data_IF_396311068826
#
_entry.id   IF_396311068826
#
_cell.length_a   1.000
_cell.length_b   1.000
_cell.length_c   1.000
_cell.angle_alpha   90.00
_cell.angle_beta   90.00
_cell.angle_gamma   90.00
#
_symmetry.space_group_name_H-M   'P 1'
#
loop_
_entity.id
_entity.type
_entity.pdbx_description
1 polymer ?
#
# COMPACT_ATOMS: atom_id res chain seq x y z
N UNK A 1 4.12 -4.42 8.69
CA UNK A 1 4.37 -3.21 8.72
C UNK A 1 6.04 -2.69 8.57
N UNK A 2 6.45 -1.79 7.56
CA UNK A 2 7.74 -1.78 7.55
C UNK A 2 8.83 -1.79 8.81
N UNK A 3 7.96 -1.65 9.71
CA UNK A 3 8.55 -1.84 11.34
C UNK A 3 9.08 -2.99 12.18
N UNK A 4 8.68 -3.91 11.12
CA UNK A 4 8.84 -5.70 11.33
C UNK A 4 10.11 -6.51 10.52
N UNK A 5 10.67 -5.75 9.35
CA UNK A 5 12.05 -5.70 8.43
C UNK A 5 13.23 -5.21 9.05
N UNK A 6 13.46 -4.33 10.55
CA UNK A 6 14.39 -3.85 10.33
C UNK A 6 14.93 -4.58 11.41
N UNK A 7 15.59 -5.42 10.71
CA UNK A 7 16.61 -6.32 11.50
C UNK A 7 17.79 -5.92 11.46
N UNK A 8 18.66 -5.23 12.53
CA UNK A 8 19.17 -5.07 13.44
C UNK A 8 20.85 -4.82 12.67
N UNK A 9 20.80 -4.25 11.98
CA UNK A 9 22.15 -4.39 10.70
C UNK A 9 22.42 -2.30 11.17
N UNK A 10 22.33 -2.26 12.30
CA UNK A 10 22.48 -0.69 12.67
C UNK A 10 23.44 -0.79 14.01
N UNK A 11 24.32 -1.69 14.28
CA UNK A 11 25.55 -1.38 15.35
C UNK A 11 26.92 -0.35 14.85
N UNK A 12 26.74 0.41 15.30
CA UNK A 12 27.95 1.48 15.30
C UNK A 12 27.76 2.52 14.75
N UNK A 13 26.56 3.60 15.14
CA UNK A 13 26.72 4.84 15.09
C UNK A 13 26.60 5.65 16.58
N UNK A 14 27.58 5.31 17.21
CA UNK A 14 27.77 5.16 18.49
C UNK A 14 28.70 6.95 18.88
N UNK A 15 28.42 7.69 18.16
CA UNK A 15 28.78 9.43 18.78
C UNK A 15 27.22 9.78 18.55
N UNK A 16 26.26 10.19 19.80
CA UNK A 16 25.33 10.62 20.05
C UNK A 16 25.41 12.32 19.66
N UNK A 17 24.73 12.52 18.52
CA UNK A 17 24.43 13.91 17.73
C UNK A 17 24.14 14.68 18.65
N UNK A 18 23.87 15.74 19.55
CA UNK A 18 22.68 16.56 19.93
C UNK A 18 21.76 17.06 18.67
N UNK A 19 20.50 16.68 19.01
CA UNK A 19 19.52 17.03 17.76
C UNK A 19 19.62 18.73 17.01
N UNK A 20 20.50 19.58 18.69
CA UNK A 20 20.85 21.04 18.21
C UNK A 20 22.03 21.07 17.39
N UNK A 21 22.56 20.09 16.95
CA UNK A 21 23.56 20.14 16.07
C UNK A 21 23.04 19.12 14.50
N UNK A 22 21.90 18.76 14.28
CA UNK A 22 21.35 18.54 13.54
C UNK A 22 19.92 19.04 13.08
N UNK A 23 19.59 19.63 13.53
CA UNK A 23 18.33 20.70 12.88
C UNK A 23 18.14 21.92 13.50
N UNK A 24 17.93 23.23 13.14
CA UNK A 24 17.73 24.64 13.99
C UNK A 24 16.10 24.77 13.53
N UNK A 25 15.78 26.09 14.67
CA UNK A 25 14.50 26.34 13.85
C UNK A 25 14.14 27.32 12.86
N UNK A 26 12.87 26.83 12.33
CA UNK A 26 12.61 27.13 10.80
C UNK A 26 13.41 26.49 10.04
N UNK A 27 13.88 25.37 10.06
CA UNK A 27 14.33 24.31 9.11
C UNK A 27 13.05 23.99 8.73
N UNK A 28 13.45 23.62 7.23
CA UNK A 28 11.88 23.01 6.52
C UNK A 28 12.55 21.42 6.13
N UNK A 29 11.60 20.90 7.05
CA UNK A 29 11.99 19.29 6.94
C UNK A 29 10.97 18.87 6.04
N UNK A 30 10.83 17.79 5.69
CA UNK A 30 9.99 16.65 5.02
C UNK A 30 9.62 15.75 5.53
N UNK A 31 8.50 15.42 6.51
CA UNK A 31 8.08 14.19 7.41
C UNK A 31 7.42 13.26 7.13
N UNK A 32 7.27 12.38 7.36
CA UNK A 32 6.07 11.44 7.27
C UNK A 32 5.26 10.52 8.70
N UNK A 33 3.82 11.16 8.50
CA UNK A 33 3.23 10.61 9.96
C UNK A 33 3.63 9.14 9.89
N UNK A 34 4.09 8.62 10.68
CA UNK A 34 4.02 7.25 11.40
C UNK A 34 2.97 6.90 12.33
N UNK A 35 2.19 7.42 13.62
CA UNK A 35 1.39 7.28 13.99
C UNK A 35 0.12 8.99 14.21
N UNK A 36 -0.80 8.63 14.05
CA UNK A 36 -1.95 9.69 14.49
C UNK A 36 -1.98 10.25 15.60
N UNK A 37 -2.44 11.25 15.54
CA UNK A 37 -2.65 12.49 16.79
C UNK A 37 -3.86 11.44 17.81
N UNK A 38 -2.96 11.28 19.32
CA UNK A 38 -4.00 10.38 19.76
C UNK A 38 -4.30 11.22 21.71
N UNK A 39 -5.15 11.68 21.37
CA UNK A 39 -5.62 12.55 22.50
C UNK A 39 -4.64 14.31 22.53
N UNK A 40 -3.83 14.32 23.42
CA UNK A 40 -3.09 15.42 23.42
C UNK A 40 -1.90 15.58 22.99
N UNK A 41 -1.77 14.30 22.53
CA UNK A 41 -0.13 14.01 21.80
C UNK A 41 -0.35 14.47 20.36
N UNK A 42 0.53 15.12 20.29
CA UNK A 42 0.74 15.65 18.45
C UNK A 42 0.86 14.21 17.83
N UNK A 43 0.97 14.18 16.34
CA UNK A 43 1.43 12.74 15.28
C UNK A 43 2.96 12.29 15.47
N UNK A 44 2.88 11.64 15.16
CA UNK A 44 4.31 10.98 15.79
C UNK A 44 5.07 10.74 13.99
N UNK A 45 6.31 11.54 13.67
CA UNK A 45 6.87 11.80 12.48
C UNK A 45 8.36 11.12 12.48
N UNK A 46 8.50 10.20 10.96
CA UNK A 46 9.74 10.36 10.49
C UNK A 46 10.07 11.12 9.52
N UNK A 47 11.86 11.70 9.47
CA UNK A 47 12.28 11.80 8.32
C UNK A 47 12.46 10.70 7.48
N UNK A 48 12.73 9.19 7.72
CA UNK A 48 13.37 8.01 6.96
C UNK A 48 11.79 7.69 6.14
N UNK A 49 11.12 7.80 5.27
CA UNK A 49 10.54 8.31 4.17
C UNK A 49 10.42 6.94 3.83
N UNK A 50 8.85 6.02 3.80
CA UNK A 50 8.72 5.45 3.28
C UNK A 50 7.30 5.03 2.20
N UNK A 51 7.04 4.45 1.07
CA UNK A 51 6.82 4.80 -0.28
C UNK A 51 5.69 3.07 -0.62
N UNK A 52 4.66 2.53 0.36
CA UNK A 52 4.39 1.74 0.32
C UNK A 52 3.34 1.48 -1.05
N UNK A 53 3.85 0.59 -2.13
CA UNK A 53 2.72 -0.38 -2.90
C UNK A 53 2.23 -1.91 -2.60
N UNK A 54 1.69 -2.42 -3.65
CA UNK A 54 0.81 -3.32 -3.12
C UNK A 54 1.80 -4.61 -2.54
N UNK A 55 2.61 -5.08 -3.51
CA UNK A 55 4.58 -6.26 -3.30
C UNK A 55 5.16 -5.16 -2.74
N UNK A 56 5.87 -3.97 -3.05
CA UNK A 56 6.95 -3.54 -2.56
C UNK A 56 6.64 -2.53 -1.53
N UNK A 57 8.29 -2.08 -0.79
CA UNK A 57 8.15 -1.04 -0.09
C UNK A 57 9.07 -0.07 -0.37
N UNK A 58 9.06 1.48 -1.66
CA UNK A 58 10.25 1.90 -1.65
C UNK A 58 10.43 3.14 -0.90
N UNK A 59 12.15 2.98 -0.18
CA UNK A 59 12.62 3.71 0.93
C UNK A 59 13.83 4.36 -0.34
N UNK A 60 13.46 5.87 -0.28
CA UNK A 60 14.26 6.60 -1.15
C UNK A 60 15.59 7.01 -0.30
N UNK A 61 16.08 7.14 0.91
CA UNK A 61 16.94 7.29 1.42
C UNK A 61 17.57 5.97 2.11
N UNK A 62 17.24 4.75 1.68
CA UNK A 62 17.52 3.20 2.00
C UNK A 62 18.64 2.77 0.91
N UNK A 63 19.68 1.56 1.49
CA UNK A 63 20.18 1.52 -0.07
C UNK A 63 19.80 -0.27 -0.04
N UNK A 64 19.80 -1.39 1.14
CA UNK A 64 19.63 -2.25 0.96
C UNK A 64 18.17 -2.46 0.10
N UNK A 65 18.20 -3.87 -0.45
CA UNK A 65 16.79 -4.62 -0.98
C UNK A 65 16.40 -5.65 0.19
N UNK A 66 15.45 -5.61 0.80
CA UNK A 66 14.71 -6.52 1.72
C UNK A 66 14.12 -7.04 1.25
N UNK A 67 13.96 -8.59 2.50
CA UNK A 67 12.59 -9.26 2.00
C UNK A 67 12.10 -9.57 3.31
N UNK A 68 10.89 -9.89 3.20
CA UNK A 68 9.41 -10.16 4.58
C UNK A 68 10.05 -10.64 4.83
N UNK A 69 10.26 -11.07 6.36
CA UNK A 69 10.78 -12.37 7.52
C UNK A 69 9.44 -13.00 7.40
N UNK A 70 8.39 -12.70 7.03
CA UNK A 70 7.39 -13.98 6.69
C UNK A 70 7.18 -15.04 5.50
N UNK A 71 8.11 -14.94 4.35
CA UNK A 71 8.56 -15.33 3.37
C UNK A 71 9.79 -16.08 3.86
N UNK A 72 9.22 -17.46 4.41
CA UNK A 72 10.23 -18.66 4.88
C UNK A 72 10.68 -19.37 3.53
N UNK A 73 10.38 -19.37 2.22
CA UNK A 73 10.92 -20.29 1.56
C UNK A 73 12.28 -19.24 1.14
N UNK A 74 13.45 -19.92 1.18
CA UNK A 74 14.61 -19.66 1.04
C UNK A 74 14.66 -19.34 -0.59
N UNK A 75 14.49 -20.52 -1.24
CA UNK A 75 14.44 -20.39 -3.28
C UNK A 75 13.27 -19.12 -3.18
N UNK A 76 12.68 -18.88 -2.92
CA UNK A 76 11.68 -17.58 -3.31
C UNK A 76 11.97 -16.48 -3.15
N UNK A 77 12.60 -16.17 -2.07
CA UNK A 77 13.28 -15.18 -1.09
C UNK A 77 14.76 -15.06 -2.40
N UNK A 78 15.49 -15.76 -2.61
CA UNK A 78 16.27 -15.32 -3.69
C UNK A 78 15.80 -15.10 -4.97
N UNK A 79 14.76 -15.62 -5.48
CA UNK A 79 14.37 -15.49 -6.28
C UNK A 79 13.61 -13.86 -6.79
N UNK A 80 12.53 -13.38 -5.50
CA UNK A 80 12.52 -12.13 -5.34
C UNK A 80 13.32 -11.02 -5.38
N UNK A 81 14.40 -11.26 -4.68
CA UNK A 81 15.71 -10.32 -4.53
C UNK A 81 16.64 -10.64 -6.06
N UNK A 82 16.67 -11.50 -6.76
CA UNK A 82 16.95 -11.52 -7.90
C UNK A 82 16.46 -10.46 -9.00
N UNK A 83 14.80 -10.79 -9.09
CA UNK A 83 14.37 -10.10 -9.85
C UNK A 83 13.97 -8.74 -9.46
N UNK A 84 14.07 -8.57 -8.25
CA UNK A 84 14.16 -6.73 -8.10
C UNK A 84 15.57 -6.22 -8.20
N UNK A 85 16.24 -6.78 -8.00
CA UNK A 85 17.78 -6.13 -8.04
C UNK A 85 18.05 -6.02 -10.22
N UNK A 86 17.01 -6.94 -10.83
CA UNK A 86 17.53 -6.59 -12.27
C UNK A 86 16.43 -5.53 -12.38
N UNK A 87 15.40 -5.44 -11.81
CA UNK A 87 14.52 -4.04 -11.70
C UNK A 87 15.00 -3.16 -11.22
N UNK A 88 15.95 -2.65 -10.76
CA UNK A 88 16.71 -2.05 -10.18
C UNK A 88 17.23 -1.43 -11.06
N UNK A 89 18.73 -2.74 -11.43
CA UNK A 89 19.31 -1.98 -12.29
C UNK A 89 19.03 -1.37 -13.72
N UNK A 90 17.49 -1.96 -14.30
CA UNK A 90 17.21 -0.94 -15.39
C UNK A 90 16.48 0.41 -14.79
N UNK A 91 16.46 0.53 -13.96
CA UNK A 91 15.90 1.41 -13.42
C UNK A 91 16.74 2.47 -12.83
N UNK A 92 18.12 2.59 -13.04
CA UNK A 92 18.96 2.74 -11.74
C UNK A 92 18.94 4.39 -12.20
N UNK A 93 18.54 4.97 -13.47
CA UNK A 93 18.75 6.78 -13.38
C UNK A 93 17.48 7.21 -12.64
N UNK A 94 16.10 6.36 -12.33
CA UNK A 94 15.23 6.29 -11.87
C UNK A 94 14.78 6.18 -10.35
N UNK A 95 15.41 4.89 -9.57
CA UNK A 95 15.38 4.33 -8.55
C UNK A 95 16.87 4.27 -7.60
N UNK A 96 16.98 5.15 -6.84
CA UNK A 96 18.47 5.12 -6.07
C UNK A 96 17.93 4.82 -4.78
N UNK A 97 17.12 4.68 -4.45
CA UNK A 97 16.57 4.22 -2.71
C UNK A 97 16.83 2.83 -2.52
N UNK A 98 16.35 2.13 -1.38
CA UNK A 98 16.01 0.94 -1.37
C UNK A 98 15.07 0.58 -1.53
N UNK A 99 14.45 -0.80 -1.57
CA UNK A 99 13.35 -1.70 -1.81
C UNK A 99 12.89 -2.91 -1.01
N UNK A 100 11.84 -2.70 -0.16
CA UNK A 100 11.33 -3.77 0.87
C UNK A 100 10.38 -4.55 -0.24
N UNK A 101 10.55 -5.80 -0.13
CA UNK A 101 8.99 -7.02 -1.36
C UNK A 101 8.71 -7.39 -0.02
N UNK A 102 7.30 -7.20 0.05
CA UNK A 102 6.45 -7.53 0.81
C UNK A 102 5.67 -9.08 0.79
N UNK A 103 4.89 -9.78 2.21
CA UNK A 103 4.67 -10.81 1.90
C UNK A 103 3.72 -10.99 0.74
N UNK A 104 2.93 -10.04 -0.02
CA UNK A 104 2.41 -10.25 -0.65
C UNK A 104 2.78 -10.39 -2.44
N UNK A 105 4.01 -10.26 -1.99
CA UNK A 105 4.76 -10.55 -3.50
C UNK A 105 5.21 -11.71 -3.49
N UNK A 106 4.70 -12.86 -2.62
CA UNK A 106 5.16 -14.32 -2.77
C UNK A 106 4.41 -15.27 -3.97
N UNK A 107 5.32 -15.63 -4.76
CA UNK A 107 4.77 -16.06 -6.01
C UNK A 107 4.16 -15.35 -7.23
N UNK A 108 4.61 -13.81 -7.32
CA UNK A 108 4.15 -12.79 -7.84
C UNK A 108 4.90 -12.90 -8.81
N UNK A 109 4.84 -12.73 -10.34
CA UNK A 109 6.04 -12.52 -11.43
C UNK A 109 6.62 -11.64 -11.40
N UNK A 110 7.57 -11.61 -12.29
CA UNK A 110 8.27 -10.44 -12.63
C UNK A 110 7.66 -9.22 -13.46
N UNK A 111 6.71 -9.38 -14.10
CA UNK A 111 5.95 -8.27 -15.00
C UNK A 111 4.94 -7.87 -14.04
N UNK A 112 4.36 -8.17 -13.01
CA UNK A 112 3.47 -7.47 -12.04
C UNK A 112 4.36 -6.51 -10.75
N UNK A 113 5.84 -7.39 -10.84
CA UNK A 113 6.80 -6.84 -9.70
C UNK A 113 7.36 -5.16 -10.40
N UNK A 114 7.21 -5.71 -11.97
CA UNK A 114 7.87 -4.60 -12.16
C UNK A 114 6.79 -3.24 -12.46
N UNK A 115 5.68 -3.44 -12.57
CA UNK A 115 4.70 -2.64 -13.18
C UNK A 115 4.23 -1.77 -11.80
N UNK A 116 4.60 -2.59 -10.24
CA UNK A 116 3.99 -2.19 -8.73
C UNK A 116 5.36 -1.35 -8.72
N UNK A 117 7.00 -1.11 -9.45
CA UNK A 117 8.09 -0.84 -8.92
C UNK A 117 7.90 0.68 -9.64
N UNK A 118 7.66 0.38 -10.82
CA UNK A 118 7.03 2.04 -11.84
C UNK A 118 5.74 2.66 -11.23
N UNK A 119 5.20 2.13 -10.75
CA UNK A 119 3.78 2.91 -10.02
C UNK A 119 5.02 3.39 -8.86
N UNK A 120 5.92 3.03 -7.97
CA UNK A 120 6.14 3.47 -7.14
C UNK A 120 7.49 4.78 -7.75
N UNK A 121 8.12 4.38 -8.58
CA UNK A 121 8.70 5.35 -9.35
C UNK A 121 8.22 7.09 -9.95
N UNK A 122 7.13 6.81 -10.42
CA UNK A 122 6.17 7.78 -10.95
C UNK A 122 5.88 8.40 -9.82
N UNK A 123 5.37 7.67 -8.71
CA UNK A 123 4.62 8.20 -7.38
C UNK A 123 6.28 9.07 -6.65
N UNK A 124 7.10 8.53 -6.68
CA UNK A 124 8.34 9.08 -5.81
C UNK A 124 8.66 10.68 -6.77
N UNK A 125 8.73 10.46 -8.21
CA UNK A 125 8.73 11.50 -9.15
C UNK A 125 7.69 12.89 -8.98
N UNK A 126 6.94 12.25 -8.96
CA UNK A 126 5.85 13.31 -8.10
C UNK A 126 5.79 13.72 -7.12
N UNK A 127 5.83 13.09 -5.93
CA UNK A 127 6.96 13.74 -4.61
C UNK A 127 7.61 14.85 -4.93
N UNK A 128 8.64 14.37 -5.00
CA UNK A 128 9.68 14.95 -5.36
C UNK A 128 9.55 16.53 -6.35
N UNK A 129 9.04 16.66 -7.56
CA UNK A 129 8.03 17.58 -8.24
C UNK A 129 7.20 18.52 -7.21
N UNK A 130 6.90 17.74 -6.54
CA UNK A 130 5.62 18.88 -5.61
C UNK A 130 6.24 19.19 -4.20
N UNK A 131 7.12 18.27 -3.81
CA UNK A 131 8.27 19.24 -2.97
C UNK A 131 8.94 20.60 -2.98
N UNK A 132 9.79 20.49 -4.46
CA UNK A 132 10.59 21.37 -5.05
C UNK A 132 9.93 22.49 -5.18
N UNK A 133 7.95 22.30 -5.29
CA UNK A 133 7.30 23.80 -5.90
C UNK A 133 6.58 24.50 -5.10
N UNK A 134 6.98 23.69 -3.34
CA UNK A 134 6.67 24.34 -2.21
C UNK A 134 6.80 25.05 -1.24
N UNK A 135 6.14 26.62 -0.93
CA UNK A 135 7.22 27.41 -0.13
C UNK A 135 6.68 27.28 1.20
N UNK A 136 5.60 26.42 1.98
CA UNK A 136 4.89 26.49 3.51
C UNK A 136 4.59 25.48 3.34
N UNK A 137 4.93 24.90 4.84
CA UNK A 137 4.59 23.70 5.53
C UNK A 137 3.00 23.55 4.78
N UNK A 138 3.67 22.33 4.06
CA UNK A 138 1.95 21.98 3.08
C UNK A 138 1.93 20.29 3.15
N UNK A 139 0.43 19.71 2.73
CA UNK A 139 0.63 18.08 2.60
C UNK A 139 1.20 17.97 0.96
N UNK A 140 2.29 17.26 0.92
CA UNK A 140 3.05 16.63 -0.38
C UNK A 140 1.99 15.95 -0.86
N UNK A 141 1.70 14.20 0.02
CA UNK A 141 1.01 13.32 -0.45
C UNK A 141 0.09 12.73 1.01
N UNK A 142 -1.16 12.22 0.06
CA UNK A 142 -1.63 11.94 0.94
C UNK A 142 -2.05 10.35 0.57
N UNK A 143 -2.08 9.52 1.57
CA UNK A 143 -2.30 8.20 1.04
C UNK A 143 -3.44 7.86 0.56
N UNK A 144 -3.60 7.24 -0.76
CA UNK A 144 -4.42 6.53 -1.79
C UNK A 144 -6.05 6.43 -0.83
N UNK A 145 -7.33 7.12 -0.69
CA UNK A 145 -8.37 6.44 -0.73
C UNK A 145 -8.84 5.45 -1.03
N UNK A 146 -9.53 4.50 -0.45
CA UNK A 146 -10.06 3.37 -0.53
C UNK A 146 -9.89 2.38 -2.01
N UNK A 147 -10.66 3.08 -2.84
CA UNK A 147 -11.10 3.22 -3.98
C UNK A 147 -9.85 3.32 -4.91
N UNK A 148 -9.18 4.37 -4.72
CA UNK A 148 -7.63 4.17 -5.57
C UNK A 148 -7.11 3.57 -5.57
N UNK A 149 -6.77 2.98 -4.13
CA UNK A 149 -5.96 1.77 -3.06
C UNK A 149 -6.69 0.68 -3.91
N UNK A 150 -7.91 0.32 -3.91
CA UNK A 150 -8.64 -0.89 -4.83
C UNK A 150 -7.95 -1.05 -6.03
N UNK A 151 -7.58 -0.19 -7.27
CA UNK A 151 -7.54 -0.17 -8.30
C UNK A 151 -6.45 -0.34 -8.67
N UNK A 152 -5.16 0.31 -8.04
CA UNK A 152 -3.84 0.18 -7.88
C UNK A 152 -3.57 -1.31 -7.64
N UNK A 153 -4.37 -1.15 -6.67
CA UNK A 153 -3.89 -3.34 -5.98
C UNK A 153 -4.43 -4.09 -7.02
N UNK A 154 -6.30 -4.28 -7.27
CA UNK A 154 -6.39 -5.42 -7.75
C UNK A 154 -6.26 -5.32 -9.65
N UNK A 155 -6.14 -4.31 -10.40
CA UNK A 155 -6.07 -4.25 -11.68
C UNK A 155 -4.76 -5.50 -12.47
N UNK A 156 -4.41 -6.24 -11.71
CA UNK A 156 -3.10 -7.13 -11.73
C UNK A 156 -4.30 -8.55 -12.09
N UNK A 157 -4.55 -8.24 -13.10
CA UNK A 157 -5.04 -9.28 -14.30
C UNK A 157 -6.55 -10.50 -13.32
N UNK A 158 -7.43 -10.37 -13.96
CA UNK A 158 -8.64 -11.39 -14.35
C UNK A 158 -9.99 -10.25 -13.85
N UNK A 159 -9.29 -9.15 -13.86
CA UNK A 159 -11.01 -8.38 -13.79
C UNK A 159 -11.06 -7.93 -15.29
N UNK A 160 -12.48 -8.10 -15.60
CA UNK A 160 -13.27 -7.59 -16.89
C UNK A 160 -13.50 -5.95 -17.11
N UNK A 161 -14.09 -5.82 -15.83
CA UNK A 161 -15.31 -4.15 -16.11
C UNK A 161 -14.61 -3.89 -14.30
N UNK A 162 -14.49 -2.20 -13.94
CA UNK A 162 -15.14 -1.69 -12.89
C UNK A 162 -16.38 -0.67 -12.93
N UNK A 163 -16.93 -0.84 -12.62
CA UNK A 163 -18.10 -0.09 -12.83
C UNK A 163 -18.55 0.98 -11.21
N UNK A 164 -18.64 2.34 -11.85
CA UNK A 164 -18.52 3.15 -10.88
C UNK A 164 -19.69 4.05 -10.95
N UNK A 165 -20.58 3.97 -10.25
CA UNK A 165 -22.08 4.74 -9.78
C UNK A 165 -21.88 6.62 -9.83
N UNK A 166 -21.08 6.85 -9.47
CA UNK A 166 -20.82 8.32 -9.30
C UNK A 166 -19.41 8.90 -10.18
N UNK A 167 -19.86 10.10 -10.50
CA UNK A 167 -19.56 11.00 -11.80
C UNK A 167 -18.12 11.52 -11.22
N UNK A 168 -18.40 11.75 -9.88
CA UNK A 168 -17.32 12.43 -9.38
C UNK A 168 -16.38 12.07 -9.28
N UNK A 169 -16.38 10.36 -8.32
CA UNK A 169 -15.28 9.63 -8.14
C UNK A 169 -14.83 9.14 -8.98
N UNK A 170 -15.55 8.53 -10.62
CA UNK A 170 -14.76 8.20 -11.46
C UNK A 170 -13.79 9.34 -12.18
N UNK A 171 -14.50 10.83 -12.28
CA UNK A 171 -13.35 11.72 -12.36
C UNK A 171 -12.12 11.29 -12.12
N UNK A 172 -12.16 11.54 -10.31
CA UNK A 172 -11.10 11.47 -9.64
C UNK A 172 -10.52 10.09 -9.67
N UNK A 173 -11.10 8.96 -10.25
CA UNK A 173 -10.66 7.58 -10.67
C UNK A 173 -9.73 7.64 -12.22
N UNK A 174 -10.07 8.16 -13.10
CA UNK A 174 -9.78 8.45 -13.99
C UNK A 174 -8.78 9.43 -14.09
N UNK A 175 -8.17 10.61 -13.66
CA UNK A 175 -6.73 10.84 -13.32
C UNK A 175 -6.05 10.30 -12.48
N UNK A 176 -5.92 9.69 -11.31
CA UNK A 176 -5.56 8.57 -10.97
C UNK A 176 -4.95 7.54 -11.78
N UNK A 177 -5.83 6.86 -12.54
CA UNK A 177 -5.62 5.62 -13.63
C UNK A 177 -4.51 6.33 -14.37
N UNK A 178 -4.90 7.71 -15.18
CA UNK A 178 -4.11 7.89 -16.40
C UNK A 178 -2.76 8.26 -16.00
N UNK A 179 -2.39 8.56 -14.31
CA UNK A 179 -1.27 8.69 -14.23
C UNK A 179 -0.18 7.59 -13.83
N UNK A 180 -1.29 6.87 -12.66
CA UNK A 180 -0.40 6.07 -12.06
C UNK A 180 -0.82 4.37 -12.50
N UNK A 181 -1.67 4.19 -13.16
CA UNK A 181 -1.90 2.79 -13.74
C UNK A 181 -2.52 2.96 -14.61
N UNK A 182 -2.43 2.96 -16.39
CA UNK A 182 -2.81 3.41 -17.47
C UNK A 182 -3.47 2.42 -18.16
N UNK A 183 -3.07 1.28 -17.76
CA UNK A 183 -3.59 -0.05 -18.35
C UNK A 183 -5.11 -0.31 -17.58
N UNK A 184 -5.37 0.46 -16.58
CA UNK A 184 -6.86 0.09 -16.02
C UNK A 184 -7.89 1.16 -16.69
N UNK A 185 -7.73 2.00 -17.51
CA UNK A 185 -8.31 3.28 -17.83
C UNK A 185 -9.94 2.40 -18.77
N UNK A 186 -9.22 1.67 -19.53
CA UNK A 186 -9.91 0.88 -20.25
C UNK A 186 -11.07 -0.16 -19.46
N UNK A 187 -10.67 -0.68 -18.53
CA UNK A 187 -11.63 -1.48 -17.73
C UNK A 187 -12.67 -0.09 -16.73
N UNK A 188 -12.61 0.56 -17.06
CA UNK A 188 -13.37 1.59 -16.18
C UNK A 188 -14.30 2.36 -16.63
N UNK A 189 -15.32 2.08 -16.29
CA UNK A 189 -16.88 2.82 -17.12
C UNK A 189 -17.78 2.81 -15.79
N UNK A 190 -18.66 4.35 -16.29
CA UNK A 190 -19.48 4.88 -15.78
C UNK A 190 -21.27 3.79 -15.54
N UNK A 191 -21.17 3.91 -14.32
CA UNK A 191 -22.59 3.08 -14.19
C UNK A 191 -23.89 4.32 -14.15
N UNK A 192 -24.74 4.27 -15.44
CA UNK A 192 -25.75 5.46 -14.97
C UNK A 192 -27.33 4.67 -14.49
N UNK A 193 -27.61 3.67 -14.50
CA UNK A 193 -28.65 2.73 -13.90
C UNK A 193 -29.20 3.41 -12.21
N UNK A 194 -30.21 3.26 -12.39
CA UNK A 194 -31.07 3.58 -10.93
C UNK A 194 -30.74 2.62 -10.07
N UNK A 195 -30.89 2.05 -10.13
CA UNK A 195 -30.82 -0.23 -9.67
C UNK A 195 -29.45 0.20 -9.28
N UNK A 196 -29.43 0.27 -7.36
CA UNK A 196 -27.70 0.12 -6.90
C UNK A 196 -26.74 -0.90 -7.53
N UNK A 197 -25.45 -0.72 -7.86
CA UNK A 197 -24.57 -1.82 -8.16
C UNK A 197 -24.74 -2.96 -7.35
N UNK A 198 -24.62 -2.53 -5.76
CA UNK A 198 -24.24 -3.85 -4.68
C UNK A 198 -26.08 -5.03 -5.10
N UNK A 199 -26.96 -4.06 -5.41
CA UNK A 199 -27.94 -5.16 -5.42
C UNK A 199 -28.38 -5.74 -7.09
N UNK A 200 -27.75 -5.01 -7.79
CA UNK A 200 -28.11 -5.52 -9.29
C UNK A 200 -27.02 -6.77 -9.43
N UNK A 201 -25.89 -7.04 -8.70
CA UNK A 201 -25.04 -8.39 -8.42
C UNK A 201 -25.71 -8.80 -7.51
N UNK A 202 -26.34 -8.62 -6.57
CA UNK A 202 -26.37 -9.32 -5.35
C UNK A 202 -25.77 -9.14 -4.11
N UNK A 203 -25.17 -8.38 -3.99
CA UNK A 203 -23.53 -8.10 -3.26
C UNK A 203 -23.87 -7.96 -1.92
N UNK A 204 -24.91 -7.37 -1.88
CA UNK A 204 -25.65 -6.62 -0.49
C UNK A 204 -26.24 -8.02 0.51
N UNK A 205 -26.33 -8.98 -0.26
CA UNK A 205 -26.84 -10.27 0.66
C UNK A 205 -25.82 -10.98 0.87
N UNK A 206 -24.58 -11.64 0.53
CA UNK A 206 -23.68 -11.81 0.92
C UNK A 206 -22.83 -10.81 1.92
N UNK A 207 -22.98 -9.43 1.60
CA UNK A 207 -22.52 -8.66 2.68
C UNK A 207 -23.12 -8.65 4.27
N UNK A 208 -24.36 -9.07 4.25
CA UNK A 208 -25.04 -8.73 5.14
C UNK A 208 -24.99 -10.70 5.85
N UNK A 209 -24.30 -11.20 5.01
CA UNK A 209 -24.05 -12.44 5.61
C UNK A 209 -22.69 -12.59 6.30
N UNK A 210 -21.78 -11.82 5.46
CA UNK A 210 -20.49 -11.66 5.72
C UNK A 210 -19.79 -10.91 7.02
N UNK A 211 -21.32 -9.90 7.40
CA UNK A 211 -21.21 -9.23 8.61
C UNK A 211 -22.09 -10.64 9.71
N UNK A 212 -22.42 -11.12 9.36
CA UNK A 212 -23.67 -12.00 10.57
C UNK A 212 -22.72 -12.64 11.48
N UNK A 213 -22.96 -12.41 12.43
CA UNK A 213 -22.51 -13.27 13.53
C UNK A 213 -22.53 -15.09 13.34
N UNK A 214 -23.87 -15.63 12.95
CA UNK A 214 -24.71 -16.84 12.17
C UNK A 214 -24.13 -17.14 11.13
N UNK A 215 -23.58 -17.96 10.17
CA UNK A 215 -22.98 -18.34 8.69
C UNK A 215 -23.56 -19.62 8.51
N UNK A 216 -24.43 -19.60 8.27
CA UNK A 216 -24.95 -20.56 7.11
C UNK A 216 -24.05 -21.70 6.57
N UNK A 217 -23.86 -22.75 6.73
CA UNK A 217 -23.00 -23.52 5.76
C UNK A 217 -24.13 -24.62 4.72
N UNK A 218 -23.36 -24.52 3.14
CA UNK A 218 -24.24 -25.55 2.83
C UNK A 218 -24.22 -26.73 2.91
N UNK A 219 -23.73 -27.53 3.75
CA UNK A 219 -23.74 -28.80 4.16
C UNK A 219 -25.08 -28.94 5.57
N UNK A 220 -26.10 -27.87 6.16
CA UNK A 220 -26.86 -27.55 6.64
C UNK A 220 -26.16 -27.12 7.93
N UNK A 221 -25.03 -27.41 8.36
CA UNK A 221 -23.91 -26.75 9.66
C UNK A 221 -24.14 -25.33 9.13
N UNK A 222 -23.87 -24.69 10.79
CA UNK A 222 -23.19 -23.39 10.74
C UNK A 222 -22.34 -23.02 11.96
N UNK A 223 -21.96 -21.76 11.09
CA UNK A 223 -20.45 -20.94 12.26
C UNK A 223 -20.95 -19.86 13.03
N UNK A 224 -20.22 -19.51 13.83
CA UNK A 224 -20.92 -18.95 15.09
C UNK A 224 -19.07 -18.07 14.82
N UNK A 225 -19.21 -16.42 14.95
CA UNK A 225 -17.99 -15.89 14.90
C UNK A 225 -18.20 -14.61 15.72
N UNK A 226 -17.58 -14.80 16.98
CA UNK A 226 -17.81 -13.91 18.29
C UNK A 226 -16.20 -13.01 18.45
N UNK A 227 -16.76 -11.74 18.29
CA UNK A 227 -14.84 -10.93 18.75
C UNK A 227 -15.23 -10.73 20.26
N UNK A 228 -14.07 -11.23 20.95
CA UNK A 228 -13.97 -10.62 22.24
C UNK A 228 -12.53 -9.36 22.25
N UNK A 229 -12.39 -9.12 23.08
CA UNK A 229 -11.00 -8.06 23.28
C UNK A 229 -9.77 -8.21 23.12
N UNK A 230 -9.56 -9.51 23.02
CA UNK A 230 -8.09 -10.13 22.74
C UNK A 230 -8.21 -11.10 21.27
N UNK A 231 -9.04 -11.86 20.94
CA UNK A 231 -9.47 -12.67 19.93
C UNK A 231 -10.44 -12.74 19.29
N UNK A 232 -10.78 -13.09 18.29
CA UNK A 232 -11.98 -13.69 17.57
C UNK A 232 -12.05 -15.48 17.61
N UNK A 233 -13.18 -15.54 18.09
CA UNK A 233 -13.34 -17.60 18.23
C UNK A 233 -14.40 -17.77 17.41
N UNK A 234 -14.18 -18.68 16.82
CA UNK A 234 -14.95 -19.33 15.94
C UNK A 234 -15.52 -20.36 16.06
N UNK A 235 -16.92 -21.00 16.37
CA UNK A 235 -17.53 -21.96 16.66
C UNK A 235 -18.48 -23.13 15.41
N UNK A 236 -18.14 -24.30 15.36
CA UNK A 236 -18.44 -25.01 14.13
C UNK A 236 -19.33 -25.73 14.63
N UNK A 237 -20.88 -25.92 14.21
CA UNK A 237 -22.32 -26.55 14.68
C UNK A 237 -22.80 -27.54 13.62
N UNK A 238 -22.78 -28.57 13.63
CA UNK A 238 -23.73 -29.21 12.38
C UNK A 238 -24.98 -29.33 12.62
#
# INVERSE_FOLDING_TARGET
HANDIISSSQKDINAEQSIAELVHEGQMITVQVVKDMLGSKGARLTTDLSIPSRFLVYMPFGEHIGISQRIENEAERERLKTIIKQIKEANSDSLTGGVIVRTAAEGVSEAELSQDMAYLIKLWQHINDKKQKIQSPTLIYEELPLYQRIIRDLVIQNISKILVDSRETLGKILEFVREFVPNAEEKIEHYPGERPLFELYNVEDDLQKALSRKVALKSGGYLIIDQTEAMTTVDVNT
#
